data_IF_397526361351
#
_entry.id   IF_397526361351
#
_cell.length_a   1.000
_cell.length_b   1.000
_cell.length_c   1.000
_cell.angle_alpha   90.00
_cell.angle_beta   90.00
_cell.angle_gamma   90.00
#
_symmetry.space_group_name_H-M   'P 1'
#
loop_
_entity.id
_entity.type
_entity.pdbx_description
1 polymer ?
#
# COMPACT_ATOMS: atom_id res chain seq x y z
N UNK A 1 17.90 -20.21 -13.40
CA UNK A 1 17.31 -21.08 -12.01
C UNK A 1 17.10 -20.09 -10.35
N UNK A 2 16.06 -19.99 -9.97
CA UNK A 2 15.33 -18.96 -8.77
C UNK A 2 15.85 -19.75 -7.56
N UNK A 3 16.45 -19.28 -6.56
CA UNK A 3 16.91 -20.35 -5.47
C UNK A 3 15.53 -20.50 -4.63
N UNK A 4 15.60 -21.63 -3.64
CA UNK A 4 14.52 -21.73 -2.72
C UNK A 4 13.77 -20.98 -2.02
N UNK A 5 14.78 -19.48 -1.74
CA UNK A 5 15.03 -18.02 -0.76
C UNK A 5 13.66 -17.43 -1.97
N UNK A 6 14.74 -17.22 -2.91
CA UNK A 6 13.57 -16.37 -3.87
C UNK A 6 12.39 -17.02 -4.19
N UNK A 7 12.01 -18.10 -4.61
CA UNK A 7 10.62 -18.43 -4.56
C UNK A 7 10.00 -18.15 -3.17
N UNK A 8 10.53 -18.37 -1.89
CA UNK A 8 9.72 -18.15 -1.04
C UNK A 8 9.70 -16.58 -0.71
N UNK A 9 10.18 -15.47 -1.14
CA UNK A 9 10.00 -14.47 -1.14
C UNK A 9 8.79 -13.76 -2.43
N UNK A 10 8.55 -14.68 -3.81
CA UNK A 10 7.61 -14.19 -4.23
C UNK A 10 6.15 -14.74 -3.91
N UNK A 11 6.60 -15.56 -3.38
CA UNK A 11 5.19 -16.36 -2.79
C UNK A 11 4.86 -15.34 -1.65
N UNK A 12 5.43 -14.93 -0.99
CA UNK A 12 5.44 -14.01 0.17
C UNK A 12 4.99 -12.51 -0.14
N UNK A 13 5.67 -12.43 -1.21
CA UNK A 13 4.76 -11.03 -1.94
C UNK A 13 3.38 -11.06 -2.74
N UNK A 14 3.02 -12.24 -3.23
CA UNK A 14 2.01 -12.15 -3.64
C UNK A 14 0.81 -12.34 -2.14
N UNK A 15 1.42 -13.39 -1.43
CA UNK A 15 0.28 -13.49 -0.24
C UNK A 15 0.22 -12.30 0.13
N UNK A 16 0.68 -11.07 0.49
CA UNK A 16 1.00 -9.92 0.76
C UNK A 16 -0.29 -9.07 -0.20
N UNK A 17 -0.44 -9.38 -1.67
CA UNK A 17 -1.14 -8.37 -2.25
C UNK A 17 -2.81 -9.36 -1.88
N UNK A 18 -2.76 -10.42 -2.08
CA UNK A 18 -3.78 -11.47 -2.41
C UNK A 18 -4.39 -11.03 -1.10
N UNK A 19 -3.78 -10.99 0.40
CA UNK A 19 -4.52 -10.24 1.62
C UNK A 19 -5.12 -9.09 1.28
N UNK A 20 -4.38 -7.93 0.67
CA UNK A 20 -4.90 -6.48 0.83
C UNK A 20 -5.96 -6.72 -0.75
N UNK A 21 -5.71 -7.14 -1.69
CA UNK A 21 -6.91 -7.26 -2.57
C UNK A 21 -7.98 -8.12 -1.96
N UNK A 22 -7.63 -8.76 -1.31
CA UNK A 22 -9.42 -9.45 -0.24
C UNK A 22 -10.44 -8.04 -0.15
N UNK A 23 -9.44 -7.59 0.14
CA UNK A 23 -10.40 -6.22 0.92
C UNK A 23 -10.55 -5.13 -0.52
N UNK A 24 -10.56 -5.28 -1.26
CA UNK A 24 -10.96 -4.23 -2.67
C UNK A 24 -12.30 -4.16 -2.86
N UNK A 25 -13.04 -2.93 -2.32
CA UNK A 25 -14.50 -2.77 -2.53
C UNK A 25 -15.08 -2.99 -1.43
N UNK A 26 -14.58 -3.68 -0.35
CA UNK A 26 -15.09 -4.38 0.71
C UNK A 26 -14.72 -3.42 2.30
N UNK A 27 -13.71 -2.94 2.12
CA UNK A 27 -13.21 -1.76 3.02
C UNK A 27 -13.37 -0.10 2.87
N UNK A 28 -13.96 0.69 3.83
CA UNK A 28 -14.03 1.92 3.11
C UNK A 28 -12.74 2.70 4.07
N UNK A 29 -12.06 3.64 3.34
CA UNK A 29 -11.29 4.48 3.92
C UNK A 29 -11.80 5.19 5.32
N UNK A 30 -10.85 5.19 6.26
CA UNK A 30 -11.77 5.58 7.91
C UNK A 30 -9.67 6.36 8.20
N UNK A 31 -9.82 7.69 8.23
CA UNK A 31 -8.61 8.34 8.47
C UNK A 31 -8.38 7.89 9.91
N UNK A 32 -7.27 7.51 10.01
CA UNK A 32 -6.56 7.14 11.68
C UNK A 32 -7.10 5.36 12.01
N UNK A 33 -8.15 4.87 10.90
CA UNK A 33 -8.07 3.44 11.20
C UNK A 33 -7.40 2.63 10.99
N UNK A 34 -7.73 1.24 11.59
CA UNK A 34 -6.66 0.06 11.57
C UNK A 34 -5.62 0.31 12.88
N UNK A 35 -5.48 1.49 13.92
CA UNK A 35 -4.74 1.68 14.71
C UNK A 35 -5.02 1.15 16.19
N UNK A 36 -6.51 0.12 16.28
CA UNK A 36 -6.78 -0.50 17.36
C UNK A 36 -7.53 -1.72 16.68
N UNK A 37 -7.26 -2.58 17.62
CA UNK A 37 -8.60 -3.86 17.03
C UNK A 37 -9.87 -3.93 16.35
N UNK A 38 -11.02 -2.87 17.28
CA UNK A 38 -11.65 -2.41 16.36
C UNK A 38 -11.67 -1.98 15.38
N UNK A 39 -11.16 -1.37 14.67
CA UNK A 39 -11.18 -0.73 13.30
C UNK A 39 -10.69 -1.85 12.84
N UNK A 40 -9.54 -2.27 12.94
CA UNK A 40 -9.19 -3.83 12.36
C UNK A 40 -10.52 -4.70 11.91
N UNK A 41 -11.10 -5.28 13.17
CA UNK A 41 -12.35 -5.73 13.19
C UNK A 41 -12.82 -5.63 12.12
N UNK A 42 -13.56 -4.40 12.07
CA UNK A 42 -14.35 -3.33 10.75
C UNK A 42 -13.73 -3.48 10.06
N UNK A 43 -12.70 -3.70 9.71
CA UNK A 43 -11.51 -3.21 8.24
C UNK A 43 -11.69 -2.08 7.73
N UNK A 44 -11.64 -0.79 8.67
CA UNK A 44 -11.75 0.48 8.66
C UNK A 44 -10.35 0.77 8.31
N UNK A 45 -9.19 1.23 7.88
CA UNK A 45 -8.09 1.54 7.32
C UNK A 45 -7.95 2.92 7.19
N UNK A 46 -6.78 3.54 7.13
CA UNK A 46 -6.01 4.70 6.12
C UNK A 46 -5.19 3.46 5.50
N UNK A 47 -4.26 4.69 4.64
CA UNK A 47 -3.26 4.21 3.58
C UNK A 47 -2.37 3.45 4.15
N UNK A 48 -1.72 3.88 5.57
CA UNK A 48 -0.57 3.44 6.26
C UNK A 48 -0.76 2.22 7.14
N UNK A 49 -2.10 2.38 7.92
CA UNK A 49 -2.27 1.47 8.37
C UNK A 49 -2.85 0.03 7.90
N UNK A 50 -4.23 -0.04 6.16
CA UNK A 50 -4.00 -1.01 5.87
C UNK A 50 -2.41 -1.64 5.21
N UNK A 51 -1.48 -0.94 4.78
CA UNK A 51 0.04 -1.28 3.96
C UNK A 51 0.43 -2.40 5.04
N UNK A 52 0.31 -1.66 6.31
CA UNK A 52 0.87 -2.50 7.80
C UNK A 52 0.14 -3.73 8.17
N UNK A 53 -1.24 -3.58 7.73
CA UNK A 53 -2.47 -4.69 8.14
C UNK A 53 -1.96 -6.01 7.04
N UNK A 54 -1.99 -5.29 5.94
CA UNK A 54 -1.34 -6.53 4.33
C UNK A 54 -0.42 -7.36 4.32
N UNK A 55 0.69 -6.80 5.29
CA UNK A 55 2.12 -7.34 5.70
C UNK A 55 2.23 -8.21 7.51
N UNK A 56 1.27 -7.50 7.92
CA UNK A 56 1.47 -8.29 9.50
C UNK A 56 0.52 -9.15 8.73
N UNK A 57 -0.79 -9.52 8.60
CA UNK A 57 -1.58 -10.77 8.12
C UNK A 57 -0.92 -11.37 7.34
N UNK A 58 0.18 -11.44 6.67
CA UNK A 58 1.44 -12.41 5.86
C UNK A 58 2.07 -12.75 6.23
N UNK A 59 2.60 -12.70 7.99
CA UNK A 59 3.29 -13.23 8.84
C UNK A 59 4.24 -12.19 8.75
N UNK A 60 4.81 -10.90 7.89
CA UNK A 60 5.94 -10.30 8.12
C UNK A 60 5.13 -8.77 8.68
N UNK A 61 6.08 -8.50 9.39
CA UNK A 61 6.61 -7.01 10.85
C UNK A 61 6.61 -6.04 9.67
N UNK A 62 5.33 -5.15 9.80
CA UNK A 62 5.67 -3.84 9.54
C UNK A 62 5.12 -2.99 10.05
N UNK A 63 5.79 -3.13 11.36
CA UNK A 63 5.70 -1.77 12.90
C UNK A 63 4.17 -2.28 13.34
N UNK A 64 4.16 -1.53 15.09
CA UNK A 64 3.04 -1.98 15.41
C UNK A 64 1.57 -1.28 14.92
N UNK A 65 0.65 -1.82 15.84
CA UNK A 65 -0.94 -1.18 15.87
C UNK A 65 -0.65 0.36 15.43
N UNK A 66 -0.59 0.73 16.76
CA UNK A 66 -0.71 1.96 17.66
C UNK A 66 0.17 2.94 16.50
N UNK A 67 0.90 2.33 15.81
CA UNK A 67 2.18 3.53 15.06
C UNK A 67 2.52 3.91 13.90
N UNK A 68 1.34 2.65 13.16
CA UNK A 68 1.03 2.59 11.64
C UNK A 68 0.86 3.90 11.10
N UNK A 69 1.83 4.80 11.11
CA UNK A 69 1.59 6.26 10.61
C UNK A 69 2.45 6.08 9.11
N UNK A 70 2.30 6.96 8.15
CA UNK A 70 2.96 6.77 6.78
C UNK A 70 4.19 7.02 6.72
N UNK A 71 4.72 8.31 7.46
CA UNK A 71 5.99 8.20 8.16
C UNK A 71 6.91 7.16 9.15
N UNK A 72 6.40 6.25 9.93
CA UNK A 72 6.93 4.94 10.38
C UNK A 72 7.26 4.55 9.68
N UNK A 73 6.88 4.35 8.27
CA UNK A 73 7.10 3.10 7.06
C UNK A 73 7.74 3.13 6.43
N UNK A 74 8.20 4.32 6.25
CA UNK A 74 9.68 5.25 5.51
C UNK A 74 11.01 4.12 6.39
N UNK A 75 10.87 3.93 7.12
CA UNK A 75 12.05 3.21 7.62
C UNK A 75 12.08 1.62 7.54
N UNK A 76 10.93 0.85 7.16
CA UNK A 76 10.87 -0.31 7.39
C UNK A 76 11.79 -1.32 6.03
N UNK A 77 11.80 -2.22 6.57
CA UNK A 77 12.86 -3.23 5.72
C UNK A 77 13.98 -2.46 4.82
N UNK A 78 14.22 -2.89 3.63
CA UNK A 78 15.55 -2.27 2.49
C UNK A 78 14.84 -1.32 2.00
N UNK A 79 15.95 0.00 1.66
CA UNK A 79 15.62 1.13 1.05
C UNK A 79 15.75 0.29 -0.34
N UNK A 80 15.06 0.54 -1.43
CA UNK A 80 15.26 0.87 -2.97
C UNK A 80 15.18 1.86 -3.64
N UNK A 81 16.16 2.06 -4.96
CA UNK A 81 15.90 3.03 -5.76
C UNK A 81 14.53 3.33 -6.57
N UNK A 82 13.85 4.30 -6.80
CA UNK A 82 12.62 4.06 -7.60
C UNK A 82 12.95 3.50 -8.87
N UNK A 83 13.43 3.32 -9.71
CA UNK A 83 13.56 2.74 -10.95
C UNK A 83 14.01 1.16 -10.98
N UNK A 84 14.68 0.75 -9.54
CA UNK A 84 14.39 -0.46 -9.24
C UNK A 84 13.47 -1.14 -8.33
N UNK A 85 12.25 -0.30 -8.67
CA UNK A 85 10.85 -0.86 -8.05
C UNK A 85 10.53 -1.70 -8.36
N UNK A 86 9.50 -2.74 -7.48
CA UNK A 86 9.22 -4.38 -7.98
C UNK A 86 7.88 -4.92 -7.26
N UNK A 87 7.05 -5.11 -8.21
CA UNK A 87 5.61 -5.89 -7.09
C UNK A 87 6.39 -5.79 -5.98
N UNK A 88 5.06 -5.79 -4.76
CA UNK A 88 5.62 -5.45 -3.45
C UNK A 88 6.28 -5.11 -2.96
N UNK A 89 7.29 -3.94 -3.38
CA UNK A 89 7.42 -2.68 -2.87
C UNK A 89 6.30 -2.08 -2.66
N UNK A 90 6.60 -1.45 -1.16
CA UNK A 90 5.94 -0.20 -0.95
C UNK A 90 6.53 1.26 -1.25
N UNK A 91 5.94 2.16 -1.72
CA UNK A 91 6.40 3.21 -1.66
C UNK A 91 5.26 4.78 -1.32
N UNK A 92 5.85 6.39 -0.97
CA UNK A 92 5.67 6.91 -0.82
C UNK A 92 4.79 8.13 -1.67
N UNK A 93 4.07 8.94 -1.66
CA UNK A 93 3.51 9.79 -2.19
C UNK A 93 3.01 11.38 -1.61
N UNK A 94 2.93 12.35 -2.12
CA UNK A 94 2.23 13.23 -1.43
C UNK A 94 3.17 14.09 -0.26
N UNK A 95 4.44 14.15 -0.46
CA UNK A 95 5.40 14.53 0.41
C UNK A 95 5.42 13.70 1.60
N UNK A 96 5.02 12.41 1.54
CA UNK A 96 5.16 11.16 2.74
C UNK A 96 3.50 11.49 3.23
N UNK A 97 2.68 11.62 2.62
CA UNK A 97 1.11 11.57 3.51
C UNK A 97 0.66 10.77 2.57
N UNK A 98 0.88 9.79 1.29
CA UNK A 98 0.34 8.41 0.92
C UNK A 98 0.83 7.61 0.67
N UNK A 99 0.68 6.53 1.13
CA UNK A 99 1.72 5.05 0.61
C UNK A 99 0.72 4.16 -0.11
N UNK A 100 1.39 3.08 -0.70
CA UNK A 100 1.01 1.92 -1.49
C UNK A 100 1.37 0.92 -1.91
N UNK A 101 1.46 -0.11 -2.29
CA UNK A 101 2.15 -1.15 -2.29
C UNK A 101 2.05 -1.41 -3.84
N UNK A 102 3.07 -1.48 -4.54
CA UNK A 102 3.13 -1.79 -6.02
C UNK A 102 2.59 -3.13 -6.75
N UNK A 103 1.84 -2.85 -7.76
CA UNK A 103 1.65 -4.19 -7.99
C UNK A 103 2.39 -4.51 -9.48
N UNK A 104 3.27 -3.74 -9.88
CA UNK A 104 3.63 -3.75 -11.19
C UNK A 104 2.86 -2.81 -12.50
N UNK A 105 3.44 -2.69 -13.64
CA UNK A 105 2.45 -1.88 -14.81
C UNK A 105 1.80 -1.04 -14.54
N UNK A 106 2.74 0.12 -13.49
CA UNK A 106 2.19 1.28 -13.32
C UNK A 106 1.06 0.82 -11.87
N UNK A 107 0.75 -0.24 -11.87
CA UNK A 107 -0.66 -0.29 -10.58
C UNK A 107 -0.43 -0.23 -9.49
N UNK A 108 -0.95 -0.01 -8.62
CA UNK A 108 -0.73 -0.18 -7.20
C UNK A 108 -2.34 -0.32 -6.33
N UNK A 109 -1.62 -0.97 -4.83
CA UNK A 109 -3.08 -1.22 -4.20
C UNK A 109 -2.97 -0.01 -2.54
N UNK A 110 -3.58 0.53 -2.67
CA UNK A 110 -3.88 1.45 -1.42
C UNK A 110 -5.44 1.43 -0.78
N UNK A 111 -5.17 2.34 -0.17
CA UNK A 111 -6.85 2.56 0.54
C UNK A 111 -6.74 4.44 0.58
N UNK A 112 -7.79 4.42 -0.35
CA UNK A 112 -7.96 6.19 -0.11
C UNK A 112 -9.22 6.23 -0.80
N UNK A 113 -10.12 7.86 0.02
CA UNK A 113 -11.01 8.29 -0.57
C UNK A 113 -11.38 8.56 -2.00
N UNK A 114 -10.04 8.50 -2.68
CA UNK A 114 -9.90 8.62 -4.15
C UNK A 114 -9.46 7.69 -5.01
N UNK A 115 -9.30 6.17 -4.50
CA UNK A 115 -9.49 5.06 -5.47
C UNK A 115 -10.70 5.12 -5.64
N UNK A 116 -10.68 4.01 -7.12
CA UNK A 116 -11.90 3.80 -7.65
C UNK A 116 -12.98 3.31 -6.47
N UNK A 117 -12.78 2.26 -5.37
CA UNK A 117 -13.78 2.22 -4.24
C UNK A 117 -14.29 2.53 -3.30
N UNK A 118 -13.48 3.90 -2.78
CA UNK A 118 -13.21 4.98 -1.91
C UNK A 118 -12.80 4.53 -0.50
N UNK A 119 -12.21 3.58 -0.53
CA UNK A 119 -11.42 2.58 0.30
C UNK A 119 -10.22 1.83 -0.38
N UNK A 120 -9.99 0.61 -0.17
CA UNK A 120 -8.93 0.06 -0.67
C UNK A 120 -9.53 -0.28 -1.64
N UNK A 121 -8.53 -0.07 -2.56
CA UNK A 121 -8.82 -0.23 -4.32
C UNK A 121 -7.20 -0.54 -4.79
N UNK A 122 -7.30 -0.31 -6.22
CA UNK A 122 -6.17 -0.35 -7.12
C UNK A 122 -6.21 0.96 -7.82
N UNK A 123 -4.80 1.46 -8.02
CA UNK A 123 -4.99 2.90 -8.52
C UNK A 123 -3.81 2.69 -9.62
N UNK A 124 -3.78 3.50 -10.95
CA UNK A 124 -3.26 3.50 -11.66
C UNK A 124 -2.00 4.64 -11.56
N UNK A 125 -0.51 5.09 -11.72
CA UNK A 125 -0.04 6.17 -11.28
C UNK A 125 -0.09 7.17 -12.66
N UNK A 126 -0.61 6.70 -13.76
CA UNK A 126 -1.33 7.70 -14.64
C UNK A 126 -2.64 8.23 -14.58
N UNK A 127 -3.59 7.64 -13.32
CA UNK A 127 -5.15 8.15 -13.03
C UNK A 127 -5.30 9.37 -12.93
N UNK A 128 -6.28 10.18 -13.78
CA UNK A 128 -6.44 11.55 -13.94
C UNK A 128 -7.66 11.95 -13.04
N UNK A 129 -8.54 10.94 -12.81
CA UNK A 129 -9.68 11.09 -12.20
C UNK A 129 -10.13 10.18 -11.23
N UNK A 130 -10.41 10.31 -9.98
CA UNK A 130 -11.11 9.89 -9.27
C UNK A 130 -12.34 8.92 -9.56
N UNK A 131 -13.00 7.97 -8.72
CA UNK A 131 -14.16 7.47 -8.97
C UNK A 131 -15.28 7.75 -9.04
N UNK A 132 -15.69 9.54 -8.38
CA UNK A 132 -16.69 10.26 -8.64
C UNK A 132 -16.94 11.16 -10.15
N UNK A 133 -15.77 10.85 -10.77
CA UNK A 133 -15.11 11.41 -12.45
C UNK A 133 -14.91 13.11 -11.95
N UNK A 134 -14.07 13.15 -10.30
CA UNK A 134 -13.76 14.21 -10.51
C UNK A 134 -11.75 14.31 -10.68
N UNK A 135 -11.42 15.59 -11.41
CA UNK A 135 -10.42 15.22 -12.23
C UNK A 135 -8.74 15.78 -10.88
N UNK A 136 -8.25 14.87 -11.12
CA UNK A 136 -7.13 14.86 -10.09
C UNK A 136 -6.23 16.25 -10.12
N UNK A 137 -5.53 17.34 -9.11
CA UNK A 137 -5.24 18.21 -9.93
C UNK A 137 -3.74 18.01 -10.21
N UNK A 138 -3.01 16.52 -9.69
CA UNK A 138 -1.86 16.44 -10.23
C UNK A 138 -1.96 14.64 -10.55
N UNK A 139 -1.40 14.09 -11.72
CA UNK A 139 -1.58 12.41 -11.95
C UNK A 139 -0.45 11.66 -10.38
N UNK A 140 -1.18 10.67 -9.85
CA UNK A 140 0.07 10.24 -8.72
C UNK A 140 1.28 9.92 -9.11
N UNK A 141 1.68 9.97 -10.39
CA UNK A 141 3.17 9.91 -10.95
C UNK A 141 3.87 11.29 -10.88
N UNK A 142 3.01 12.21 -10.84
CA UNK A 142 3.82 13.56 -10.48
C UNK A 142 4.28 13.53 -8.76
N UNK A 143 3.61 13.15 -7.82
CA UNK A 143 3.51 13.28 -6.39
C UNK A 143 4.38 12.39 -5.57
N UNK A 144 5.29 11.38 -6.73
CA UNK A 144 5.62 10.13 -5.74
C UNK A 144 7.12 11.08 -5.37
N UNK A 145 7.36 10.75 -3.81
CA UNK A 145 8.69 11.18 -3.07
C UNK A 145 9.98 10.62 -3.68
N UNK A 146 9.95 9.91 -4.25
CA UNK A 146 10.94 8.64 -4.75
C UNK A 146 11.58 7.80 -3.68
N UNK A 147 11.03 7.76 -2.40
CA UNK A 147 11.45 6.57 -1.37
C UNK A 147 10.26 5.37 -1.14
N UNK A 148 11.02 4.31 -1.69
CA UNK A 148 10.83 3.07 -1.66
C UNK A 148 11.05 1.88 -0.89
N UNK A 149 11.02 1.13 0.07
CA UNK A 149 11.20 -0.03 0.49
C UNK A 149 10.37 -1.16 0.63
N UNK A 150 11.52 -1.99 0.39
CA UNK A 150 11.22 -3.93 0.65
C UNK A 150 10.81 -4.45 1.26
N UNK A 151 10.50 -5.08 1.55
CA UNK A 151 9.55 -6.22 2.20
C UNK A 151 9.90 -7.52 2.58
N UNK A 152 9.66 -7.45 1.23
CA UNK A 152 9.64 -9.23 0.84
C UNK A 152 9.91 -9.38 -0.64
#
# INVERSE_FOLDING_TARGET
MVTSIGRMAVALCELVIDTGTSLVGHSPYVWGGGRNSWSIAARQFDCSSFVRWCFANSGVFAGNVGDAVTYSQTSLGQGVPWSNIRRGDIFFMDHIGHVGIYLGGQYFLHDSPSSPTGGVGVSRLSDVVDRDDRAYAVPWYDIVDGVVRRLV
#
